data_IF_734681346304
#
_entry.id   IF_734681346304
#
_cell.length_a   1.000
_cell.length_b   1.000
_cell.length_c   1.000
_cell.angle_alpha   90.00
_cell.angle_beta   90.00
_cell.angle_gamma   90.00
#
_symmetry.space_group_name_H-M   'P 1'
#
loop_
_entity.id
_entity.type
_entity.pdbx_description
1 polymer ?
#
# COMPACT_ATOMS: atom_id res chain seq x y z
N UNK A 1 -15.51 -23.44 3.30
CA UNK A 1 -14.25 -23.44 3.20
C UNK A 1 -13.31 -22.31 4.16
N UNK A 2 -12.60 -21.96 4.88
CA UNK A 2 -12.65 -21.30 5.60
C UNK A 2 -11.11 -20.39 5.03
N UNK A 3 -11.66 -19.13 4.24
CA UNK A 3 -11.06 -18.01 3.49
C UNK A 3 -9.90 -17.93 4.21
N UNK A 4 -8.78 -18.51 3.39
CA UNK A 4 -7.01 -18.15 3.74
C UNK A 4 -7.12 -17.05 3.83
N UNK A 5 -6.78 -15.91 4.71
CA UNK A 5 -6.17 -14.80 4.91
C UNK A 5 -5.34 -14.43 3.33
N UNK A 6 -5.43 -13.17 3.19
CA UNK A 6 -4.72 -12.74 1.83
C UNK A 6 -4.08 -11.18 2.42
N UNK A 7 -3.40 -10.62 2.53
CA UNK A 7 -2.86 -9.32 3.01
C UNK A 7 -2.47 -8.61 1.83
N UNK A 8 -2.64 -7.20 1.24
CA UNK A 8 -1.93 -6.60 0.41
C UNK A 8 -1.56 -4.89 1.27
N UNK A 9 -0.41 -4.51 0.91
CA UNK A 9 0.43 -3.43 1.40
C UNK A 9 0.58 -2.70 0.48
N UNK A 10 -0.44 -1.56 0.19
CA UNK A 10 -0.27 -0.28 -0.42
C UNK A 10 1.12 0.37 -0.47
N UNK A 11 1.48 0.69 -0.94
CA UNK A 11 2.50 1.65 -0.96
C UNK A 11 2.78 2.25 -2.10
N UNK A 12 2.98 3.87 -1.57
CA UNK A 12 3.12 5.21 -2.20
C UNK A 12 4.15 5.92 -1.84
N UNK A 13 4.11 7.11 -2.84
CA UNK A 13 5.68 7.96 -2.47
C UNK A 13 5.62 8.34 -0.97
N UNK A 14 6.62 8.59 -0.56
CA UNK A 14 7.54 8.77 0.85
C UNK A 14 8.58 7.74 1.56
N UNK A 15 9.24 8.05 2.07
CA UNK A 15 10.16 6.68 2.91
C UNK A 15 9.26 5.79 3.63
N UNK A 16 8.22 5.94 3.68
CA UNK A 16 7.67 5.18 4.66
C UNK A 16 7.38 3.44 4.42
N UNK A 17 7.56 3.45 3.22
CA UNK A 17 7.16 2.03 2.32
C UNK A 17 7.52 1.07 3.08
N UNK A 18 8.98 0.66 3.38
CA UNK A 18 9.33 0.05 3.73
C UNK A 18 9.11 -0.58 5.21
N UNK A 19 8.24 0.33 6.40
CA UNK A 19 7.59 0.01 7.55
C UNK A 19 6.45 -0.44 7.08
N UNK A 20 6.06 0.09 6.22
CA UNK A 20 4.46 -0.69 5.79
C UNK A 20 4.83 -2.42 5.17
N UNK A 21 5.60 -2.78 4.43
CA UNK A 21 5.74 -3.65 3.92
C UNK A 21 6.15 -4.83 5.07
N UNK A 22 7.24 -3.98 6.10
CA UNK A 22 7.55 -5.15 7.20
C UNK A 22 6.69 -5.30 8.06
N UNK A 23 5.79 -4.20 8.27
CA UNK A 23 4.33 -4.55 9.42
C UNK A 23 3.43 -5.26 8.37
N UNK A 24 3.47 -5.26 7.30
CA UNK A 24 2.16 -6.52 6.28
C UNK A 24 3.10 -7.93 6.58
N UNK A 25 4.39 -8.11 6.28
CA UNK A 25 5.39 -9.21 6.60
C UNK A 25 4.88 -9.81 7.67
N UNK A 26 5.19 -9.09 8.94
CA UNK A 26 4.73 -9.47 10.50
C UNK A 26 3.42 -10.07 10.51
N UNK A 27 2.32 -9.28 10.11
CA UNK A 27 1.11 -9.79 9.92
C UNK A 27 0.68 -11.30 9.02
N UNK A 28 1.36 -11.07 7.59
CA UNK A 28 1.24 -12.14 7.12
C UNK A 28 1.74 -13.58 7.49
N UNK A 29 2.95 -13.79 8.42
CA UNK A 29 3.59 -14.55 9.08
C UNK A 29 2.59 -15.28 10.42
N UNK A 30 1.95 -13.94 10.67
CA UNK A 30 1.34 -14.30 11.72
C UNK A 30 -0.01 -15.28 11.97
N UNK A 31 -0.69 -14.75 10.49
CA UNK A 31 -1.53 -15.15 9.70
C UNK A 31 -1.39 -16.57 9.05
N UNK A 32 -0.24 -16.71 8.84
CA UNK A 32 0.64 -17.67 7.92
C UNK A 32 0.02 -17.99 6.57
N UNK A 33 -0.56 -16.56 5.62
CA UNK A 33 -0.76 -16.42 4.79
C UNK A 33 -0.09 -15.20 3.48
N UNK A 34 -0.80 -15.53 2.12
CA UNK A 34 -0.09 -14.61 1.13
C UNK A 34 0.29 -13.47 1.52
N UNK A 35 1.07 -12.59 1.01
CA UNK A 35 1.83 -11.18 1.11
C UNK A 35 1.16 -10.31 -0.30
N UNK A 36 0.97 -9.75 -0.61
CA UNK A 36 0.99 -8.77 -1.67
C UNK A 36 1.25 -7.64 -1.73
N UNK A 37 2.16 -6.53 -2.17
CA UNK A 37 2.84 -5.53 -1.97
C UNK A 37 2.35 -4.91 -3.68
N UNK A 38 1.43 -3.63 -3.31
CA UNK A 38 1.06 -2.82 -4.46
C UNK A 38 1.52 -1.53 -4.24
N UNK A 39 2.91 -1.46 -5.27
CA UNK A 39 2.89 0.43 -5.54
C UNK A 39 1.78 0.49 -6.77
N UNK A 40 1.02 2.06 -6.81
CA UNK A 40 0.66 2.34 -7.94
C UNK A 40 1.11 3.81 -8.50
N UNK A 41 1.44 3.41 -10.36
CA UNK A 41 2.45 5.12 -10.46
C UNK A 41 1.36 5.34 -11.56
N UNK A 42 1.61 6.72 -11.70
CA UNK A 42 0.96 7.48 -13.05
C UNK A 42 1.49 7.26 -14.12
N UNK A 43 0.95 7.56 -14.99
CA UNK A 43 1.58 7.19 -16.81
C UNK A 43 2.69 7.78 -17.00
N UNK A 44 3.04 8.87 -16.32
CA UNK A 44 4.44 10.40 -16.09
C UNK A 44 5.30 9.19 -15.71
N UNK A 45 5.01 9.04 -14.50
CA UNK A 45 6.14 8.19 -14.27
C UNK A 45 6.67 6.93 -14.30
N UNK A 46 5.53 6.45 -15.18
CA UNK A 46 5.50 5.24 -15.72
C UNK A 46 6.55 5.60 -16.88
N UNK A 47 6.67 6.63 -18.00
CA UNK A 47 7.55 7.01 -18.74
C UNK A 47 8.65 7.47 -18.88
N UNK A 48 9.31 7.83 -17.19
CA UNK A 48 9.65 9.20 -16.90
C UNK A 48 9.81 8.98 -15.46
N UNK A 49 10.77 7.93 -14.66
CA UNK A 49 11.26 7.49 -13.58
C UNK A 49 12.63 8.49 -13.09
N UNK A 50 12.23 9.17 -11.77
CA UNK A 50 13.63 9.95 -11.30
C UNK A 50 14.06 8.76 -10.95
N UNK A 51 15.65 9.02 -10.81
CA UNK A 51 16.38 8.43 -10.05
C UNK A 51 16.30 8.06 -8.20
N UNK A 52 15.51 8.90 -7.86
CA UNK A 52 15.26 8.58 -6.02
C UNK A 52 14.20 7.65 -6.12
N UNK A 53 13.10 7.71 -7.33
CA UNK A 53 12.25 7.15 -7.20
C UNK A 53 11.88 5.71 -7.89
N UNK A 54 13.37 5.54 -8.96
CA UNK A 54 13.97 4.18 -8.86
C UNK A 54 14.53 3.37 -7.97
N UNK A 55 15.08 3.68 -6.94
CA UNK A 55 15.77 3.74 -5.78
C UNK A 55 15.15 2.97 -4.65
N UNK A 56 13.95 3.49 -4.73
CA UNK A 56 12.92 3.52 -3.54
C UNK A 56 12.37 2.78 -3.87
N UNK A 57 11.47 2.03 -4.79
CA UNK A 57 10.84 1.54 -5.96
C UNK A 57 11.63 -0.63 -5.44
N UNK A 58 13.45 0.00 -5.97
CA UNK A 58 14.12 -1.55 -5.73
C UNK A 58 14.55 -1.57 -4.73
N UNK A 59 14.92 -0.76 -3.41
CA UNK A 59 14.62 -0.99 -2.06
C UNK A 59 13.08 -1.76 -1.68
N UNK A 60 12.11 -0.88 -2.11
CA UNK A 60 10.57 -2.22 -1.75
C UNK A 60 10.73 -3.29 -2.00
N UNK A 61 11.28 -3.39 -3.71
CA UNK A 61 11.24 -4.74 -4.08
C UNK A 61 11.97 -5.55 -3.26
N UNK A 62 13.31 -5.03 -2.96
CA UNK A 62 14.13 -5.75 -1.78
C UNK A 62 13.89 -6.40 -0.21
N UNK A 63 12.85 -5.55 -0.25
CA UNK A 63 12.06 -5.79 1.38
C UNK A 63 10.56 -6.34 1.40
N UNK A 64 10.38 -6.85 -0.19
CA UNK A 64 9.37 -7.41 -0.23
C UNK A 64 9.71 -9.05 -0.48
N UNK A 65 10.75 -9.31 -0.91
CA UNK A 65 11.66 -10.26 -1.15
C UNK A 65 11.94 -10.80 0.07
N UNK A 66 12.53 -10.06 1.18
CA UNK A 66 12.66 -10.60 2.53
C UNK A 66 11.37 -10.86 3.35
N UNK A 67 9.81 -10.62 2.88
CA UNK A 67 9.73 -10.56 3.45
C UNK A 67 8.14 -11.96 2.64
N UNK A 68 8.45 -12.44 2.05
CA UNK A 68 8.53 -13.44 1.22
C UNK A 68 6.76 -12.91 0.37
N UNK A 69 6.80 -11.16 -0.12
CA UNK A 69 5.74 -10.73 -0.44
C UNK A 69 5.88 -11.05 -1.96
N UNK A 70 4.38 -10.63 -2.64
CA UNK A 70 4.81 -11.14 -4.22
C UNK A 70 4.60 -9.04 -4.48
N UNK A 71 5.81 -8.77 -4.98
CA UNK A 71 5.69 -6.95 -5.58
C UNK A 71 4.86 -6.85 -6.86
N UNK A 72 3.72 -5.74 -6.97
CA UNK A 72 2.95 -5.57 -8.54
C UNK A 72 3.39 -4.22 -8.06
N UNK A 73 3.39 -3.40 -9.60
CA UNK A 73 3.69 -2.06 -9.95
C UNK A 73 2.27 -2.28 -10.81
N UNK A 74 1.42 -1.25 -10.47
CA UNK A 74 -0.03 -1.21 -11.34
C UNK A 74 0.66 0.72 -12.32
N UNK A 75 -0.04 1.01 -13.43
CA UNK A 75 -0.52 2.24 -13.53
C UNK A 75 -1.74 2.78 -13.41
N UNK A 76 -2.38 3.80 -12.95
CA UNK A 76 -3.35 4.44 -12.70
C UNK A 76 -4.29 4.62 -14.13
N UNK A 77 -3.33 5.38 -14.84
CA UNK A 77 -3.79 5.64 -16.31
C UNK A 77 -4.63 6.85 -15.77
N UNK A 78 -5.96 7.23 -15.74
CA UNK A 78 -6.94 8.18 -15.71
C UNK A 78 -8.01 8.25 -14.57
N UNK A 79 -7.63 6.69 -13.76
CA UNK A 79 -8.18 6.48 -12.68
C UNK A 79 -7.53 6.84 -11.13
N UNK A 80 -8.42 6.75 -10.39
CA UNK A 80 -7.97 6.95 -9.09
C UNK A 80 -7.24 6.44 -8.69
N UNK A 81 -6.62 6.50 -7.73
CA UNK A 81 -5.43 5.36 -7.16
C UNK A 81 -5.88 4.50 -6.27
N UNK A 82 -7.44 4.73 -5.80
CA UNK A 82 -8.29 3.87 -5.05
C UNK A 82 -9.20 3.04 -6.31
N UNK A 83 -9.37 3.25 -6.89
CA UNK A 83 -9.76 2.57 -7.87
C UNK A 83 -8.74 1.36 -8.07
N UNK A 84 -7.51 1.67 -8.65
CA UNK A 84 -6.68 0.78 -9.22
C UNK A 84 -6.76 -0.56 -7.90
N UNK A 85 -6.45 0.34 -6.24
CA UNK A 85 -6.32 -0.39 -5.28
C UNK A 85 -7.60 -1.61 -5.08
N UNK A 86 -8.90 -1.11 -5.14
CA UNK A 86 -9.81 -1.92 -5.16
C UNK A 86 -9.76 -2.49 -5.92
N UNK A 87 -10.12 -2.67 -7.32
CA UNK A 87 -10.08 -3.48 -8.57
C UNK A 87 -8.48 -4.96 -8.13
N UNK A 88 -7.58 -4.25 -7.94
CA UNK A 88 -6.42 -4.63 -7.62
C UNK A 88 -7.12 -6.38 -6.64
N UNK A 89 -7.60 -5.11 -5.37
CA UNK A 89 -7.89 -6.14 -4.12
C UNK A 89 -8.96 -6.94 -4.43
N UNK A 90 -9.96 -6.76 -5.08
CA UNK A 90 -11.17 -7.88 -5.63
C UNK A 90 -10.15 -8.82 -6.33
N UNK A 91 -9.29 -9.07 -7.60
CA UNK A 91 -9.38 -9.65 -8.41
C UNK A 91 -8.43 -10.86 -7.85
N UNK A 92 -7.14 -10.05 -6.47
CA UNK A 92 -6.67 -11.11 -5.62
C UNK A 92 -7.26 -11.90 -4.59
N UNK A 93 -8.37 -11.54 -4.16
CA UNK A 93 -9.45 -11.68 -3.54
C UNK A 93 -8.72 -11.42 -1.78
N UNK A 94 -7.93 -9.96 -2.07
CA UNK A 94 -7.84 -9.48 -0.58
C UNK A 94 -8.48 -9.52 0.61
N UNK A 95 -8.17 -10.31 1.61
CA UNK A 95 -8.77 -9.50 3.13
C UNK A 95 -8.97 -8.75 4.00
N UNK A 96 -7.29 -8.73 3.95
CA UNK A 96 -6.77 -7.23 4.54
C UNK A 96 -5.84 -6.40 3.87
N UNK A 97 -6.00 -4.71 4.37
CA UNK A 97 -5.66 -3.90 2.89
C UNK A 97 -4.77 -3.52 4.22
N UNK A 98 -3.18 -2.94 3.96
CA UNK A 98 -2.21 -2.00 4.92
C UNK A 98 -2.15 -0.93 4.32
N UNK A 99 -2.31 0.28 4.44
CA UNK A 99 -2.20 1.53 4.39
C UNK A 99 -1.30 2.73 4.84
N UNK A 100 -0.83 3.36 4.32
CA UNK A 100 0.35 4.35 4.95
C UNK A 100 -0.38 5.55 5.62
N UNK A 101 -0.50 6.66 7.01
CA UNK A 101 -1.53 7.45 6.59
C UNK A 101 -0.08 8.56 7.38
N UNK A 102 -0.15 10.11 6.69
CA UNK A 102 1.09 10.65 7.54
C UNK A 102 0.26 10.92 8.67
N UNK A 103 0.80 11.34 10.14
CA UNK A 103 0.48 11.88 11.84
C UNK A 103 -0.97 12.29 11.67
N UNK A 104 -1.98 12.83 12.66
CA UNK A 104 -2.86 13.40 12.92
C UNK A 104 -2.95 14.39 12.43
N UNK A 105 -1.92 15.44 12.42
CA UNK A 105 -2.13 17.05 12.47
C UNK A 105 -2.41 17.15 11.38
N UNK A 106 -1.37 16.60 10.52
CA UNK A 106 -1.44 16.61 8.91
C UNK A 106 -2.71 16.49 8.33
N UNK A 107 -4.11 14.98 8.86
CA UNK A 107 -5.01 14.62 8.46
C UNK A 107 -6.37 15.78 8.58
N UNK A 108 -6.02 16.44 10.05
CA UNK A 108 -7.38 17.39 10.41
C UNK A 108 -7.02 18.66 9.11
N UNK A 109 -6.02 18.65 8.29
CA UNK A 109 -5.94 19.82 7.52
C UNK A 109 -6.35 19.41 5.94
N UNK A 110 -6.13 17.98 5.64
CA UNK A 110 -6.22 17.38 4.49
C UNK A 110 -8.04 16.71 4.39
N UNK A 111 -9.36 17.07 5.11
CA UNK A 111 -10.25 16.91 5.08
C UNK A 111 -11.36 17.22 3.83
N UNK A 112 -10.47 16.99 2.53
CA UNK A 112 -11.49 16.96 1.35
C UNK A 112 -10.60 15.79 0.38
N UNK A 113 -11.23 14.57 0.47
CA UNK A 113 -11.65 13.35 0.05
C UNK A 113 -10.05 12.77 0.14
N UNK A 114 -10.29 11.80 1.36
CA UNK A 114 -8.72 11.32 1.46
C UNK A 114 -8.73 9.58 0.66
N UNK A 115 -7.77 8.99 0.16
CA UNK A 115 -8.03 8.20 -0.10
C UNK A 115 -8.70 6.56 0.73
N UNK A 116 -8.37 6.95 1.59
CA UNK A 116 -8.93 5.77 3.25
C UNK A 116 -10.83 6.01 2.91
N UNK A 117 -11.13 7.52 2.47
CA UNK A 117 -13.01 7.26 2.69
C UNK A 117 -13.02 6.87 1.31
N UNK A 118 -11.93 6.95 0.46
CA UNK A 118 -12.34 6.31 -1.16
C UNK A 118 -12.70 4.74 -1.22
N UNK A 119 -11.58 4.85 -0.63
CA UNK A 119 -11.88 2.87 -0.48
C UNK A 119 -12.69 2.13 0.41
N UNK A 120 -12.76 2.69 1.72
CA UNK A 120 -14.00 2.43 2.43
C UNK A 120 -14.86 2.76 1.49
N UNK A 121 -15.57 3.21 0.96
CA UNK A 121 -16.43 3.28 -0.29
C UNK A 121 -16.07 1.72 -1.20
N UNK A 122 -15.26 1.38 -1.59
CA UNK A 122 -15.11 0.56 -2.83
C UNK A 122 -15.02 -0.76 -2.01
N UNK A 123 -13.84 -1.07 -1.21
CA UNK A 123 -13.74 -2.15 -0.90
C UNK A 123 -14.30 -3.59 -0.08
N UNK A 124 -15.33 -3.00 0.23
CA UNK A 124 -16.17 -3.92 0.89
C UNK A 124 -16.18 -4.46 2.08
N UNK A 125 -16.04 -5.73 2.36
CA UNK A 125 -15.74 -6.68 3.36
C UNK A 125 -14.34 -6.77 3.66
N UNK A 126 -13.01 -6.05 3.46
CA UNK A 126 -12.07 -6.12 3.23
C UNK A 126 -11.38 -5.08 4.55
N UNK A 127 -10.66 -5.78 5.54
CA UNK A 127 -10.85 -4.87 6.80
C UNK A 127 -9.11 -4.06 6.46
N UNK A 128 -9.26 -2.94 6.82
CA UNK A 128 -8.28 -1.82 6.60
C UNK A 128 -7.18 -1.83 8.53
N UNK A 129 -5.58 -1.61 7.92
CA UNK A 129 -5.07 -1.30 8.60
C UNK A 129 -4.37 -0.45 8.41
N UNK A 130 -4.94 0.94 9.36
CA UNK A 130 -3.90 2.72 9.29
C UNK A 130 -2.84 2.32 9.69
N UNK A 131 -1.58 2.45 9.45
CA UNK A 131 -0.64 2.69 9.57
C UNK A 131 -0.20 4.31 10.30
N UNK A 132 0.22 4.60 11.38
CA UNK A 132 0.46 6.11 11.36
C UNK A 132 1.76 6.20 11.11
N UNK A 133 2.30 7.20 10.65
CA UNK A 133 3.67 7.13 10.49
C UNK A 133 3.74 9.02 10.81
N UNK A 134 4.56 9.75 11.76
CA UNK A 134 5.48 10.96 11.62
C UNK A 134 6.62 11.16 10.22
N UNK A 135 6.05 12.17 9.64
CA UNK A 135 7.82 13.04 9.12
C UNK A 135 8.08 13.64 9.93
N UNK A 136 9.27 13.75 10.12
CA UNK A 136 9.99 14.75 11.07
C UNK A 136 10.51 14.42 12.04
N UNK A 137 10.59 13.06 12.61
CA UNK A 137 11.66 12.84 13.97
C UNK A 137 12.44 11.31 13.64
N UNK A 138 13.49 11.34 12.62
CA UNK A 138 14.51 10.89 13.32
C UNK A 138 14.86 10.93 14.25
N UNK A 139 15.06 10.10 15.41
CA UNK A 139 15.50 10.24 16.57
C UNK A 139 16.24 8.93 16.81
#
# INVERSE_FOLDING_TARGET
MLSSEKIMVCVYHGPNGERLIRRGGRLAALYQCPLFVLHVQTEQENNQISQDKSERILHWKTISEECHATFMTKTRGNHKVSDVIADTAEQIQITQLIIGHPGMTRWQEIWNGSIVNELLKKIGEIDIHIIAFQEGRDR
#
